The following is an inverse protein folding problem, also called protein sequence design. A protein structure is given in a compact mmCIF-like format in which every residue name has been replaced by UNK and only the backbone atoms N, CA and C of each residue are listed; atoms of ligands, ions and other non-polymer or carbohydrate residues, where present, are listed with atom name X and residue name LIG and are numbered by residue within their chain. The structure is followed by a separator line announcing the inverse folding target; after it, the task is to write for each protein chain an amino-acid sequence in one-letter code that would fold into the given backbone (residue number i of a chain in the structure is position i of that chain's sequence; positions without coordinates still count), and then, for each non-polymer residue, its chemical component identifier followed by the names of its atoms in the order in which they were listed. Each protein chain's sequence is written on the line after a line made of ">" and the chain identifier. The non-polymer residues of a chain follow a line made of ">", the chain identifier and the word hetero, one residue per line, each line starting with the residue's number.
data_IF_531489156180
#
_entry.id   IF_531489156180
#
_cell.length_a   1.000
_cell.length_b   1.000
_cell.length_c   1.000
_cell.angle_alpha   90.00
_cell.angle_beta   90.00
_cell.angle_gamma   90.00
#
_symmetry.space_group_name_H-M   'P 1'
#
loop_
_entity.id
_entity.type
_entity.pdbx_description
1 polymer ?
#
# COMPACT_ATOMS: atom_id res chain seq x y z
N UNK A 1 -22.02 5.03 -21.08
CA UNK A 1 -21.05 3.84 -21.02
C UNK A 1 -21.37 3.44 -19.50
N UNK A 2 -20.95 2.00 -19.44
CA UNK A 2 -21.10 1.09 -18.06
C UNK A 2 -20.08 1.34 -17.58
N UNK A 3 -19.64 1.31 -16.05
CA UNK A 3 -18.75 1.86 -15.42
C UNK A 3 -18.46 0.25 -14.49
N UNK A 4 -17.23 0.20 -14.33
CA UNK A 4 -16.90 -1.27 -13.58
C UNK A 4 -16.90 -0.33 -12.10
N UNK A 5 -16.81 -1.08 -11.19
CA UNK A 5 -16.52 -0.41 -9.79
C UNK A 5 -15.52 -1.79 -9.09
N UNK A 6 -14.31 -1.81 -9.02
CA UNK A 6 -13.64 -2.59 -7.93
C UNK A 6 -14.12 -2.81 -6.30
N UNK A 7 -14.81 -3.68 -5.85
CA UNK A 7 -15.31 -3.74 -4.68
C UNK A 7 -14.74 -4.75 -3.98
N UNK A 8 -13.62 -4.26 -3.04
CA UNK A 8 -13.10 -5.21 -1.77
C UNK A 8 -14.12 -5.33 -0.67
N UNK A 9 -15.36 -4.20 -0.75
CA UNK A 9 -15.59 -3.77 0.93
C UNK A 9 -15.01 -3.34 1.70
N UNK A 10 -14.08 -3.08 1.78
CA UNK A 10 -13.19 -1.88 2.41
C UNK A 10 -13.58 -0.51 2.24
N UNK A 11 -13.71 -0.14 3.41
CA UNK A 11 -14.03 1.76 3.44
C UNK A 11 -14.05 2.57 2.36
N UNK A 12 -12.97 2.58 2.11
CA UNK A 12 -12.97 3.41 0.68
C UNK A 12 -13.74 3.14 -0.99
N UNK A 13 -13.16 1.44 -1.08
CA UNK A 13 -14.05 0.49 -2.15
C UNK A 13 -15.83 0.97 -2.32
N UNK A 14 -16.24 0.98 -0.70
CA UNK A 14 -17.18 0.98 -0.63
C UNK A 14 -17.92 2.69 -0.34
N UNK A 15 -17.13 3.16 0.02
CA UNK A 15 -17.89 4.85 0.23
C UNK A 15 -17.66 5.14 -1.52
N UNK A 16 -16.62 4.84 -2.54
CA UNK A 16 -16.76 5.36 -3.93
C UNK A 16 -18.02 4.41 -4.58
N UNK A 17 -18.39 3.55 -3.67
CA UNK A 17 -19.58 2.10 -4.63
C UNK A 17 -20.98 3.16 -4.07
N UNK A 18 -20.61 3.26 -2.70
CA UNK A 18 -21.94 4.37 -1.98
C UNK A 18 -22.14 5.42 -3.27
N UNK A 19 -21.39 6.28 -3.33
CA UNK A 19 -21.50 7.57 -4.07
C UNK A 19 -21.90 7.49 -5.41
N UNK A 20 -21.01 6.25 -6.49
CA UNK A 20 -21.28 6.37 -7.62
C UNK A 20 -22.63 6.02 -7.40
N UNK A 21 -23.62 4.72 -6.54
CA UNK A 21 -24.71 4.49 -6.62
C UNK A 21 -25.87 5.71 -6.67
N UNK A 22 -25.26 6.58 -6.00
CA UNK A 22 -26.26 8.17 -5.34
C UNK A 22 -26.25 8.84 -7.02
N UNK A 23 -24.83 9.09 -7.60
CA UNK A 23 -25.04 9.61 -8.38
C UNK A 23 -25.63 8.92 -10.10
N UNK A 24 -25.11 7.83 -10.11
CA UNK A 24 -25.45 6.82 -11.25
C UNK A 24 -26.85 6.08 -10.99
N UNK A 25 -27.35 5.49 -12.17
CA UNK A 25 -28.11 4.51 -12.00
C UNK A 25 -27.49 3.42 -11.64
N UNK A 26 -28.35 2.48 -10.77
CA UNK A 26 -27.69 0.98 -10.21
C UNK A 26 -27.02 -0.01 -11.55
N UNK A 27 -28.14 0.17 -12.42
CA UNK A 27 -27.82 -0.66 -13.84
C UNK A 27 -26.86 0.05 -14.24
N UNK A 28 -26.49 1.02 -14.08
CA UNK A 28 -24.79 1.52 -14.96
C UNK A 28 -24.17 1.23 -14.48
N UNK A 29 -23.59 0.38 -13.25
CA UNK A 29 -22.44 -0.14 -12.06
C UNK A 29 -22.59 -1.07 -11.97
N UNK A 30 -21.65 -2.38 -12.54
CA UNK A 30 -21.21 -3.73 -12.33
C UNK A 30 -20.30 -3.65 -11.12
N UNK A 31 -20.13 -4.13 -10.31
CA UNK A 31 -19.20 -4.54 -9.19
C UNK A 31 -18.22 -5.88 -9.15
N UNK A 32 -17.09 -5.54 -8.79
CA UNK A 32 -16.29 -6.84 -9.30
C UNK A 32 -15.55 -6.99 -8.30
N UNK A 33 -15.21 -8.26 -8.16
CA UNK A 33 -13.87 -8.53 -6.65
C UNK A 33 -13.47 -9.68 -7.25
N UNK A 34 -12.49 -10.09 -6.61
CA UNK A 34 -11.39 -11.19 -6.61
C UNK A 34 -11.70 -12.25 -5.43
N UNK A 35 -11.81 -13.16 -5.27
CA UNK A 35 -11.87 -14.00 -4.37
C UNK A 35 -10.63 -15.32 -4.55
N UNK A 36 -9.55 -14.96 -3.31
CA UNK A 36 -8.17 -15.66 -3.23
C UNK A 36 -8.41 -17.15 -2.77
N UNK A 37 -7.63 -17.59 -2.75
CA UNK A 37 -8.01 -19.15 -1.31
C UNK A 37 -7.17 -19.08 -0.30
N UNK A 38 -6.43 -18.29 0.28
CA UNK A 38 -5.99 -17.74 1.69
C UNK A 38 -7.21 -16.87 2.37
N UNK A 39 -8.00 -17.13 3.41
CA UNK A 39 -9.31 -16.41 4.07
C UNK A 39 -8.62 -15.71 4.23
N UNK A 40 -7.02 -15.24 4.78
CA UNK A 40 -6.87 -13.69 5.45
C UNK A 40 -6.99 -13.09 4.66
N UNK A 41 -6.93 -12.86 3.17
CA UNK A 41 -6.83 -12.26 2.23
C UNK A 41 -8.17 -11.88 1.77
N UNK A 42 -9.15 -12.93 2.05
CA UNK A 42 -10.17 -12.94 1.24
C UNK A 42 -11.31 -12.29 1.78
N UNK A 43 -11.50 -11.29 0.98
CA UNK A 43 -12.29 -9.60 1.31
C UNK A 43 -13.88 -9.84 0.81
N UNK A 44 -13.86 -11.37 -0.22
CA UNK A 44 -15.41 -11.45 -0.59
C UNK A 44 -16.30 -11.74 0.19
N UNK A 45 -16.49 -11.87 1.24
CA UNK A 45 -17.67 -11.53 1.89
C UNK A 45 -17.86 -10.05 2.27
N UNK A 46 -16.95 -9.51 2.58
CA UNK A 46 -17.15 -7.77 2.61
C UNK A 46 -17.68 -7.04 1.81
N UNK A 47 -17.29 -7.74 0.29
CA UNK A 47 -17.92 -7.44 -0.82
C UNK A 47 -18.91 -7.60 -1.68
N UNK A 48 -19.40 -8.74 -0.77
CA UNK A 48 -20.54 -9.02 -1.01
C UNK A 48 -21.94 -8.60 0.04
N UNK A 49 -21.14 -8.45 1.31
CA UNK A 49 -22.59 -7.56 2.64
C UNK A 49 -22.75 -5.96 1.33
N UNK A 50 -21.68 -5.37 1.01
CA UNK A 50 -21.21 -3.96 0.63
C UNK A 50 -22.06 -4.11 -0.55
N UNK A 51 -21.96 -4.93 -1.68
CA UNK A 51 -22.92 -5.16 -3.17
C UNK A 51 -24.27 -4.95 -2.59
N UNK A 52 -24.76 -6.02 -1.50
CA UNK A 52 -26.22 -6.59 -1.30
C UNK A 52 -27.10 -5.07 -0.77
N UNK A 53 -26.21 -4.17 0.32
CA UNK A 53 -26.69 -2.89 0.89
C UNK A 53 -26.86 -2.33 -0.35
N UNK A 54 -25.71 -2.18 -1.04
CA UNK A 54 -25.75 -0.75 -2.03
C UNK A 54 -26.86 -1.38 -3.53
N UNK A 55 -27.17 -2.91 -2.95
CA UNK A 55 -28.01 -2.77 -4.31
C UNK A 55 -27.31 -3.43 -5.62
N UNK A 56 -26.26 -3.14 -5.58
CA UNK A 56 -24.64 -3.15 -6.56
C UNK A 56 -25.22 -4.78 -7.20
N UNK A 57 -24.96 -5.09 -8.12
CA UNK A 57 -24.48 -6.54 -8.89
C UNK A 57 -23.05 -6.97 -8.94
N UNK A 58 -22.84 -7.84 -8.44
CA UNK A 58 -21.46 -8.20 -7.92
C UNK A 58 -20.96 -9.17 -8.70
N UNK A 59 -20.13 -9.38 -9.75
CA UNK A 59 -19.40 -10.39 -10.18
C UNK A 59 -18.19 -10.59 -9.28
N UNK A 60 -17.67 -12.19 -8.78
CA UNK A 60 -16.72 -12.29 -8.23
C UNK A 60 -15.59 -13.62 -9.31
N UNK A 61 -14.97 -12.81 -9.59
CA UNK A 61 -13.42 -13.81 -10.29
C UNK A 61 -12.72 -14.66 -9.15
N UNK A 62 -12.85 -15.61 -9.14
CA UNK A 62 -12.41 -16.80 -8.73
C UNK A 62 -10.86 -16.78 -8.87
N UNK A 63 -9.30 -16.75 -8.40
CA UNK A 63 -7.87 -17.10 -8.86
C UNK A 63 -7.37 -18.63 -8.31
N UNK A 64 -8.51 -19.18 -7.96
CA UNK A 64 -8.05 -20.26 -6.96
C UNK A 64 -7.07 -21.59 -8.11
N UNK A 65 -7.92 -21.36 -9.09
CA UNK A 65 -7.28 -22.45 -10.48
C UNK A 65 -6.38 -21.92 -11.54
N UNK A 66 -5.90 -20.58 -10.83
CA UNK A 66 -4.23 -20.05 -11.80
C UNK A 66 -3.67 -20.69 -11.71
N UNK A 67 -2.56 -20.39 -12.95
CA UNK A 67 -1.27 -20.62 -12.99
C UNK A 67 -0.47 -19.40 -12.49
N UNK A 68 -0.28 -19.14 -11.06
CA UNK A 68 0.08 -18.04 -10.43
C UNK A 68 1.36 -17.68 -11.29
N UNK A 69 2.00 -18.47 -11.86
CA UNK A 69 3.38 -18.28 -12.53
C UNK A 69 3.74 -17.75 -13.99
N UNK A 70 2.68 -18.89 -14.81
CA UNK A 70 2.23 -17.86 -16.22
C UNK A 70 1.71 -16.60 -15.97
N UNK A 71 0.65 -15.98 -15.18
CA UNK A 71 -0.37 -14.78 -14.52
C UNK A 71 1.22 -14.06 -14.56
N UNK A 72 1.84 -14.16 -13.24
CA UNK A 72 3.40 -12.76 -13.10
C UNK A 72 3.98 -13.07 -14.22
N UNK A 73 4.57 -14.10 -15.43
CA UNK A 73 4.99 -13.73 -16.03
C UNK A 73 4.43 -12.99 -17.38
N UNK A 74 3.35 -12.95 -17.86
CA UNK A 74 2.36 -12.25 -18.48
C UNK A 74 1.77 -10.98 -18.09
N UNK A 75 2.44 -10.52 -16.60
CA UNK A 75 1.74 -9.21 -15.97
C UNK A 75 3.18 -8.28 -16.51
N UNK A 76 4.35 -8.83 -16.11
CA UNK A 76 5.72 -8.37 -16.22
C UNK A 76 5.59 -8.29 -17.83
N UNK A 77 5.49 -8.65 -18.67
CA UNK A 77 5.30 -7.77 -19.86
C UNK A 77 4.81 -6.63 -20.14
N UNK A 78 3.86 -6.18 -19.25
CA UNK A 78 3.15 -4.88 -19.82
C UNK A 78 3.35 -3.83 -18.15
N UNK A 79 4.80 -4.12 -17.78
CA UNK A 79 4.95 -3.17 -16.85
C UNK A 79 6.76 -2.82 -17.69
N UNK A 80 6.21 -0.98 -17.36
CA UNK A 80 7.39 -0.30 -17.55
C UNK A 80 9.12 -0.31 -17.05
N UNK A 81 8.44 -0.55 -15.82
CA UNK A 81 9.75 -0.55 -14.71
C UNK A 81 9.46 -1.46 -13.86
N UNK A 82 10.63 -2.15 -13.34
CA UNK A 82 10.56 -3.10 -11.81
C UNK A 82 9.52 -2.49 -10.80
N UNK A 83 8.70 -3.10 -10.48
CA UNK A 83 7.83 -3.42 -9.40
C UNK A 83 7.96 -4.08 -8.35
N UNK A 84 7.83 -3.42 -7.48
CA UNK A 84 8.17 -4.65 -6.27
C UNK A 84 7.06 -4.60 -5.09
N UNK A 85 5.44 -3.97 -5.89
CA UNK A 85 4.68 -4.14 -4.94
C UNK A 85 3.71 -5.62 -5.57
N UNK A 86 3.57 -6.47 -4.67
CA UNK A 86 2.56 -7.81 -5.10
C UNK A 86 1.44 -7.32 -5.68
N UNK A 87 1.17 -6.39 -5.09
CA UNK A 87 -0.27 -5.72 -5.60
C UNK A 87 -0.57 -5.66 -7.07
N UNK A 88 0.32 -5.54 -7.57
CA UNK A 88 0.17 -5.45 -9.28
C UNK A 88 -0.32 -6.75 -9.75
N UNK A 89 -0.35 -7.90 -9.07
CA UNK A 89 -1.01 -8.70 -9.82
C UNK A 89 -2.73 -9.03 -10.13
N UNK A 90 -2.61 -8.76 -8.22
CA UNK A 90 -4.18 -8.91 -8.24
C UNK A 90 -4.94 -7.84 -9.17
N UNK A 91 -4.38 -6.23 -9.45
CA UNK A 91 -5.10 -5.61 -10.42
C UNK A 91 -5.05 -5.74 -11.34
N UNK A 92 -3.86 -6.46 -12.29
CA UNK A 92 -3.58 -6.84 -13.84
C UNK A 92 -5.17 -8.10 -13.91
N UNK A 93 -4.84 -9.10 -12.85
CA UNK A 93 -5.73 -9.93 -13.06
C UNK A 93 -7.51 -9.31 -13.11
N UNK A 94 -7.60 -8.56 -11.99
CA UNK A 94 -8.91 -7.93 -12.09
C UNK A 94 -9.26 -6.98 -13.27
N UNK A 95 -8.21 -6.38 -13.81
CA UNK A 95 -8.41 -5.56 -14.73
C UNK A 95 -8.87 -6.50 -15.93
N UNK A 96 -7.89 -7.43 -16.28
CA UNK A 96 -7.97 -8.58 -17.07
C UNK A 96 -9.55 -8.99 -17.40
N UNK A 97 -9.80 -9.57 -15.92
CA UNK A 97 -11.29 -9.43 -15.94
C UNK A 97 -12.11 -8.97 -16.68
N UNK A 98 -11.77 -8.15 -15.92
CA UNK A 98 -13.57 -6.01 -16.28
C UNK A 98 -13.18 -6.23 -17.44
N UNK A 99 -12.10 -6.06 -18.61
CA UNK A 99 -11.89 -6.34 -19.72
C UNK A 99 -12.83 -7.31 -20.38
N UNK A 100 -12.51 -8.59 -20.27
CA UNK A 100 -12.97 -9.62 -21.04
C UNK A 100 -14.53 -9.35 -21.00
N UNK A 101 -15.31 -8.91 -19.71
CA UNK A 101 -16.61 -8.69 -19.77
C UNK A 101 -16.80 -7.00 -20.45
N UNK A 102 -16.04 -6.97 -21.28
CA UNK A 102 -16.15 -5.46 -21.98
C UNK A 102 -16.82 -4.32 -21.34
N UNK A 103 -16.16 -4.03 -20.34
CA UNK A 103 -15.95 -2.84 -19.86
C UNK A 103 -14.34 -1.78 -19.80
N UNK A 104 -14.55 -0.52 -20.25
CA UNK A 104 -13.33 -0.15 -20.61
C UNK A 104 -12.90 1.17 -19.79
N UNK A 105 -13.62 1.10 -18.58
CA UNK A 105 -13.89 1.95 -17.29
C UNK A 105 -13.61 1.53 -16.10
N UNK A 106 -13.25 1.57 -15.14
CA UNK A 106 -13.19 1.16 -13.67
C UNK A 106 -12.64 2.50 -13.08
N UNK A 107 -13.56 2.40 -11.85
CA UNK A 107 -13.55 3.23 -10.39
C UNK A 107 -12.98 1.98 -9.75
N UNK A 108 -12.06 2.73 -8.66
CA UNK A 108 -11.80 1.82 -6.93
C UNK A 108 -11.55 2.94 -6.19
N UNK A 109 -10.97 2.45 -5.46
CA UNK A 109 -10.83 2.88 -4.01
C UNK A 109 -9.54 2.68 -3.74
N UNK A 110 -8.98 3.14 -4.86
CA UNK A 110 -7.17 3.61 -4.81
C UNK A 110 -7.29 4.97 -4.70
N UNK A 111 -5.96 5.23 -3.71
CA UNK A 111 -5.36 6.91 -3.21
C UNK A 111 -6.41 7.28 -2.21
N UNK A 112 -7.54 6.28 -1.56
CA UNK A 112 -8.23 6.37 -0.18
C UNK A 112 -7.64 6.94 1.06
N UNK A 113 -6.25 6.05 1.24
CA UNK A 113 -5.76 5.16 1.96
C UNK A 113 -4.31 6.53 2.39
N UNK A 114 -3.95 7.48 0.86
CA UNK A 114 -3.19 8.48 0.67
C UNK A 114 -3.92 9.89 0.78
N UNK A 115 -5.44 10.40 0.77
CA UNK A 115 -6.03 11.13 0.76
C UNK A 115 -6.54 11.04 2.07
N UNK A 116 -6.62 10.49 3.10
CA UNK A 116 -7.18 10.20 4.33
C UNK A 116 -6.28 9.77 5.75
N UNK A 117 -5.08 9.33 4.84
CA UNK A 117 -4.39 8.96 6.31
C UNK A 117 -4.72 7.43 6.68
N UNK A 118 -4.87 6.54 6.09
CA UNK A 118 -5.48 5.65 6.37
C UNK A 118 -4.88 4.69 6.56
N UNK A 119 -2.97 4.90 6.03
CA UNK A 119 -1.69 3.74 6.41
C UNK A 119 -1.39 3.70 7.37
N UNK A 120 -1.09 2.18 8.21
CA UNK A 120 -0.55 2.52 9.31
C UNK A 120 0.58 3.16 9.39
N UNK A 121 1.44 3.59 8.23
CA UNK A 121 2.81 4.35 8.78
C UNK A 121 2.30 5.92 9.52
N UNK A 122 1.17 6.34 8.77
CA UNK A 122 0.59 7.39 9.58
C UNK A 122 0.32 7.49 10.92
N UNK A 123 -0.44 6.70 11.66
CA UNK A 123 -0.43 6.64 12.33
C UNK A 123 0.67 6.44 13.68
N UNK A 124 1.78 5.21 12.77
CA UNK A 124 3.24 5.32 13.41
C UNK A 124 3.87 6.69 14.12
N UNK A 125 3.33 7.55 13.05
CA UNK A 125 4.38 8.86 12.82
C UNK A 125 3.63 9.63 14.10
N UNK A 126 2.24 9.94 14.21
CA UNK A 126 2.01 10.52 15.42
C UNK A 126 2.57 9.93 16.49
N UNK A 127 2.39 8.73 17.10
CA UNK A 127 2.64 7.78 17.97
C UNK A 127 4.24 8.03 18.09
N UNK A 128 5.29 7.90 16.90
CA UNK A 128 6.44 8.30 16.94
C UNK A 128 6.91 9.85 18.01
N UNK A 129 5.75 10.72 17.04
CA UNK A 129 6.10 12.48 17.88
C UNK A 129 5.28 12.64 19.24
N UNK A 130 4.45 11.78 19.53
CA UNK A 130 4.20 11.62 20.96
C UNK A 130 5.10 11.60 22.13
N UNK A 131 5.79 10.25 21.43
CA UNK A 131 6.60 9.95 22.54
C UNK A 131 7.80 10.70 22.58
N UNK A 132 7.74 11.43 21.91
CA UNK A 132 9.26 12.47 21.90
C UNK A 132 10.44 11.38 22.81
N UNK A 133 10.75 10.50 21.80
CA UNK A 133 12.25 9.48 21.46
C UNK A 133 13.63 10.36 21.64
N UNK A 134 14.21 10.76 22.59
CA UNK A 134 15.32 11.34 22.56
C UNK A 134 16.31 10.50 21.25
N UNK A 135 17.15 10.63 20.85
CA UNK A 135 18.60 10.27 20.32
C UNK A 135 19.66 9.02 21.29
N UNK A 136 19.14 9.49 22.40
CA UNK A 136 19.95 9.07 23.61
C UNK A 136 19.35 7.66 24.26
N UNK A 137 18.18 7.51 23.53
CA UNK A 137 17.45 5.78 24.15
C UNK A 137 17.21 5.35 22.74
N UNK A 138 17.46 5.67 21.39
CA UNK A 138 17.34 5.13 19.96
C UNK A 138 17.94 3.34 20.31
N UNK A 139 19.64 3.71 20.26
CA UNK A 139 20.20 2.49 20.27
C UNK A 139 19.54 1.08 20.87
N UNK A 140 19.77 1.44 22.57
CA UNK A 140 19.14 0.22 23.50
C UNK A 140 17.64 -0.35 23.35
N UNK A 141 17.15 0.82 22.95
CA UNK A 141 15.53 0.28 22.63
C UNK A 141 15.61 -0.55 21.17
N UNK A 142 16.26 -0.18 20.23
CA UNK A 142 16.43 -1.13 19.12
C UNK A 142 16.90 -2.52 19.73
N UNK A 143 18.35 -2.19 20.01
CA UNK A 143 18.81 -3.62 20.09
C UNK A 143 17.58 -4.46 21.19
N UNK A 144 17.40 -4.08 22.10
CA UNK A 144 16.11 -4.99 22.64
C UNK A 144 14.91 -5.03 21.89
N UNK A 145 14.62 -4.71 20.74
CA UNK A 145 13.41 -4.91 20.12
C UNK A 145 14.15 -6.06 18.92
N UNK A 146 15.12 -6.09 18.95
CA UNK A 146 16.20 -7.00 18.01
C UNK A 146 16.12 -8.41 18.55
N UNK A 147 16.05 -8.33 19.94
CA UNK A 147 16.18 -9.90 20.93
C UNK A 147 14.71 -10.45 20.47
N UNK A 148 13.56 -9.58 20.24
CA UNK A 148 12.29 -10.88 19.60
C UNK A 148 12.61 -11.19 18.62
N UNK A 149 11.85 -12.58 18.54
CA UNK A 149 11.81 -13.53 17.17
C UNK A 149 11.08 -13.07 16.39
N UNK A 150 12.19 -13.21 14.94
CA UNK A 150 11.04 -13.26 14.10
C UNK A 150 9.76 -13.19 14.30
N UNK A 151 8.68 -13.73 14.05
CA UNK A 151 7.24 -13.35 14.01
C UNK A 151 6.71 -13.70 12.88
N UNK A 152 6.40 -15.38 12.50
CA UNK A 152 6.01 -15.80 11.25
C UNK A 152 4.28 -15.03 10.94
N UNK A 153 3.40 -14.39 12.21
CA UNK A 153 2.40 -13.82 11.76
C UNK A 153 2.75 -12.62 11.71
N UNK A 154 2.02 -12.50 9.95
CA UNK A 154 1.83 -11.08 9.36
C UNK A 154 0.96 -10.04 10.68
N UNK A 155 1.92 -8.73 10.55
CA UNK A 155 1.36 -8.01 11.62
C UNK A 155 0.93 -8.25 13.51
N UNK A 156 1.90 -9.22 13.40
CA UNK A 156 2.19 -9.31 14.96
C UNK A 156 2.90 -8.73 15.98
N UNK A 157 2.54 -8.32 17.01
CA UNK A 157 3.26 -7.50 18.06
C UNK A 157 4.65 -7.50 17.92
N UNK A 158 5.04 -8.04 17.44
CA UNK A 158 6.96 -8.28 17.36
C UNK A 158 7.13 -7.72 15.80
N UNK A 159 6.69 -8.07 14.81
CA UNK A 159 6.69 -7.09 13.70
C UNK A 159 6.51 -5.88 13.75
N UNK A 160 5.44 -5.29 14.25
CA UNK A 160 4.83 -3.70 14.74
C UNK A 160 5.92 -3.02 14.98
N UNK A 161 7.01 -4.04 16.08
CA UNK A 161 7.78 -3.20 17.10
C UNK A 161 8.95 -3.28 16.27
N UNK A 162 9.42 -4.29 15.40
CA UNK A 162 10.61 -3.82 14.05
C UNK A 162 10.08 -2.65 13.23
N UNK A 163 9.45 -2.79 13.21
CA UNK A 163 9.00 -1.91 11.83
C UNK A 163 8.84 -0.53 12.55
N UNK A 164 8.27 -0.57 13.72
CA UNK A 164 8.20 0.93 14.17
C UNK A 164 10.07 1.10 14.56
N UNK A 165 10.96 0.05 15.01
CA UNK A 165 12.35 0.74 15.48
C UNK A 165 13.04 0.79 14.35
N UNK A 166 12.47 0.82 13.15
CA UNK A 166 13.34 1.06 11.93
C UNK A 166 13.24 2.98 11.40
N UNK A 167 12.81 3.45 12.34
CA UNK A 167 12.81 5.07 12.45
C UNK A 167 13.69 5.64 13.75
N UNK A 168 13.48 4.52 14.74
CA UNK A 168 14.37 5.24 16.03
C UNK A 168 15.58 5.86 15.61
N UNK A 169 16.21 7.01 16.19
CA UNK A 169 17.24 7.62 15.94
C UNK A 169 17.09 8.60 14.53
N UNK A 170 16.59 7.99 14.19
CA UNK A 170 16.15 9.08 12.42
C UNK A 170 15.56 10.25 12.86
N UNK A 171 15.62 10.91 11.69
CA UNK A 171 15.00 12.42 11.58
C UNK A 171 13.79 12.37 11.92
N UNK A 172 12.97 12.65 12.28
CA UNK A 172 11.73 12.83 13.03
C UNK A 172 10.65 13.14 11.52
N UNK A 173 11.48 14.47 10.66
CA UNK A 173 10.43 14.56 9.66
C UNK A 173 10.16 13.42 8.56
N UNK A 174 11.45 12.26 8.77
CA UNK A 174 11.78 11.00 7.43
C UNK A 174 11.14 10.01 8.24
N UNK A 175 10.86 9.89 9.70
CA UNK A 175 10.23 8.57 10.07
C UNK A 175 9.56 7.62 9.23
N UNK A 176 8.60 8.30 8.52
CA UNK A 176 7.61 7.82 8.07
C UNK A 176 8.06 7.45 6.74
N UNK A 177 9.11 7.74 5.94
CA UNK A 177 9.98 7.23 4.20
C UNK A 177 10.40 5.78 4.97
N UNK A 178 10.93 5.91 6.61
CA UNK A 178 11.47 4.25 6.75
C UNK A 178 10.62 3.10 7.22
N UNK A 179 9.24 3.55 7.17
CA UNK A 179 8.21 2.55 7.16
C UNK A 179 7.51 1.84 6.08
N UNK A 180 7.54 2.91 5.23
CA UNK A 180 6.82 2.72 3.56
C UNK A 180 7.85 2.14 2.37
N UNK A 181 9.23 2.65 3.00
CA UNK A 181 10.64 1.94 2.08
C UNK A 181 10.43 0.55 2.21
N UNK A 182 10.43 -0.46 1.36
CA UNK A 182 10.19 -2.11 1.17
C UNK A 182 12.00 -2.16 1.15
N UNK A 183 13.12 -1.63 0.93
CA UNK A 183 14.44 -1.25 0.74
C UNK A 183 14.88 -0.03 1.09
N UNK A 184 15.49 0.32 2.58
CA UNK A 184 16.58 0.97 3.14
C UNK A 184 17.80 1.60 2.15
N UNK A 185 18.11 3.14 2.47
CA UNK A 185 19.09 2.85 1.41
C UNK A 185 20.61 2.14 2.10
N UNK A 186 20.57 1.88 3.21
CA UNK A 186 21.86 1.41 3.75
C UNK A 186 21.36 -0.12 3.60
N UNK A 187 20.25 -0.82 3.22
CA UNK A 187 20.26 -2.05 2.90
C UNK A 187 20.44 -2.13 1.35
N UNK A 188 19.95 -1.20 0.48
CA UNK A 188 20.10 -1.05 -0.97
C UNK A 188 21.92 -0.94 -1.46
N UNK A 189 22.66 -0.24 -0.31
CA UNK A 189 23.50 -0.33 -0.32
C UNK A 189 24.70 -1.61 0.16
N UNK A 190 24.22 -2.64 0.55
CA UNK A 190 24.49 -4.44 0.43
C UNK A 190 24.49 -4.72 -0.08
N UNK A 191 23.42 -4.74 -1.50
CA UNK A 191 23.11 -5.66 -2.23
C UNK A 191 23.93 -5.30 -3.06
N UNK A 192 24.26 -4.06 -3.50
CA UNK A 192 25.09 -3.58 -4.87
C UNK A 192 26.52 -3.66 -4.69
N UNK A 193 26.88 -4.61 -5.78
CA UNK A 193 28.72 -4.68 -6.06
C UNK A 193 29.12 -3.51 -6.36
N UNK A 194 30.77 -3.75 -5.59
CA UNK A 194 31.50 -2.62 -5.36
C UNK A 194 31.51 -1.94 -6.46
N UNK A 195 31.33 -2.21 -7.85
CA UNK A 195 31.49 -2.04 -8.95
C UNK A 195 30.36 -0.75 -9.21
N UNK A 196 29.17 -1.67 -9.24
CA UNK A 196 27.88 -0.27 -9.26
C UNK A 196 28.02 0.71 -8.26
N UNK A 197 28.53 0.60 -6.85
CA UNK A 197 28.39 1.52 -6.38
C UNK A 197 29.46 3.41 -6.34
N UNK A 198 30.23 2.01 -7.64
CA UNK A 198 30.66 4.00 -8.08
C UNK A 198 30.55 4.60 -8.92
N UNK A 199 29.47 4.25 -9.74
CA UNK A 199 28.41 4.79 -10.50
C UNK A 199 27.14 4.95 -10.03
N UNK A 200 26.70 4.55 -8.99
CA UNK A 200 25.75 4.65 -7.83
C UNK A 200 25.91 6.12 -7.56
N UNK A 201 25.40 7.38 -7.89
CA UNK A 201 25.41 8.70 -7.41
C UNK A 201 23.82 8.73 -6.56
N UNK A 202 23.92 7.84 -5.51
CA UNK A 202 22.77 8.21 -4.46
C UNK A 202 22.76 9.52 -4.30
N UNK A 203 21.77 10.62 -4.83
CA UNK A 203 20.97 11.43 -4.41
C UNK A 203 20.36 10.57 -3.84
N UNK A 204 20.80 10.90 -2.32
CA UNK A 204 20.01 9.96 -1.51
C UNK A 204 18.37 10.54 -1.00
N UNK A 205 17.63 9.48 -1.33
CA UNK A 205 15.99 9.77 -1.56
C UNK A 205 15.66 10.99 -0.35
N UNK A 206 16.18 10.65 0.59
CA UNK A 206 15.82 11.46 1.68
C UNK A 206 16.23 12.95 1.25
N UNK A 207 17.50 13.22 0.81
CA UNK A 207 18.21 14.71 0.16
C UNK A 207 16.96 14.89 -0.84
N UNK A 208 16.27 14.31 -1.40
CA UNK A 208 15.60 14.70 -2.77
C UNK A 208 14.32 14.92 -1.83
N UNK A 209 13.75 13.93 -1.08
CA UNK A 209 12.58 14.69 -0.41
C UNK A 209 12.53 16.04 0.48
N UNK A 210 14.07 15.95 1.02
CA UNK A 210 13.75 17.19 1.87
C UNK A 210 14.10 18.72 1.15
N UNK A 211 14.39 18.50 -0.16
CA UNK A 211 14.28 19.89 -1.16
C UNK A 211 13.00 19.66 -1.01
N UNK A 212 11.83 18.84 -1.69
CA UNK A 212 10.45 18.95 -1.78
C UNK A 212 9.62 19.75 -0.37
N UNK A 213 10.48 19.13 0.97
CA UNK A 213 9.29 19.86 2.15
C UNK A 213 10.18 20.85 2.14
N UNK A 214 11.14 21.53 2.11
CA UNK A 214 11.98 23.01 2.04
C UNK A 214 10.99 23.76 0.66
N UNK A 215 11.21 23.35 -0.02
CA UNK A 215 10.36 23.87 -1.21
C UNK A 215 8.99 24.54 -0.65
N UNK A 216 8.07 23.38 -0.06
CA UNK A 216 6.80 23.64 0.14
C UNK A 216 6.50 24.11 1.36
N UNK A 217 7.34 24.69 2.20
CA UNK A 217 7.64 24.85 3.49
C UNK A 217 6.36 25.33 4.63
N UNK A 218 5.39 24.10 4.33
CA UNK A 218 4.46 24.23 5.26
C UNK A 218 4.65 24.09 6.50
N UNK A 219 4.08 24.55 7.89
CA UNK A 219 4.65 23.99 9.24
C UNK A 219 3.23 22.91 9.67
N UNK A 220 2.30 22.60 8.91
CA UNK A 220 1.74 21.36 9.22
C UNK A 220 2.08 20.01 9.12
N UNK A 221 1.79 19.14 9.73
CA UNK A 221 2.11 17.71 9.99
C UNK A 221 1.49 17.11 8.70
N UNK A 222 0.35 17.50 8.33
CA UNK A 222 -0.19 16.82 7.27
C UNK A 222 0.13 17.03 5.70
N UNK A 223 0.58 18.73 5.60
CA UNK A 223 1.30 18.87 4.45
C UNK A 223 2.69 18.15 4.04
N UNK A 224 3.38 17.85 5.57
CA UNK A 224 5.00 16.61 5.66
C UNK A 224 4.58 15.30 5.08
N UNK A 225 3.25 14.56 5.67
CA UNK A 225 3.01 13.42 5.14
C UNK A 225 2.37 13.29 3.78
N UNK A 226 1.13 14.17 3.16
CA UNK A 226 1.03 14.17 2.26
C UNK A 226 1.84 14.54 0.98
N UNK A 227 3.53 14.80 1.42
CA UNK A 227 4.58 15.10 0.27
C UNK A 227 5.06 13.72 0.03
N UNK A 228 5.08 13.13 1.28
CA UNK A 228 6.07 11.54 0.88
C UNK A 228 5.43 10.78 0.61
#
# INVERSE_FOLDING_TARGET
>A
MPLALYLSGGVDSSTIGLISSKILKHENIQAFNLKFKNETFNENIQAKSTANELKLNLKTFNIQDLDYISEITKSIDNIDEPLADAGFLAISLISKFVAQEGYKVTISGDGGDELLMGYEPFQKYYLFKALNFSNLFSKPTKNLINLFPDSFNYMGLGYKAKIFSKALGFNKKFANTRWICSFLSEEISQLLMKEDMKNFKSENIYDYIMKIILKNSSKDDYDVLSIQ
#
